data_IF_016900754179
#
_entry.id   IF_016900754179
#
_cell.length_a   1.000
_cell.length_b   1.000
_cell.length_c   1.000
_cell.angle_alpha   90.00
_cell.angle_beta   90.00
_cell.angle_gamma   90.00
#
_symmetry.space_group_name_H-M   'P 1'
#
loop_
_entity.id
_entity.type
_entity.pdbx_description
1 polymer ?
#
# COMPACT_ATOMS: atom_id res chain seq x y z
N UNK A 1 13.54 15.94 22.36
CA UNK A 1 11.92 15.26 21.81
C UNK A 1 11.91 15.17 20.47
N UNK A 2 12.94 13.74 19.52
CA UNK A 2 12.46 13.98 18.47
C UNK A 2 11.14 13.95 18.30
N UNK A 3 10.12 14.76 17.13
CA UNK A 3 9.08 14.13 16.55
C UNK A 3 9.36 12.31 15.89
N UNK A 4 9.59 11.76 15.98
CA UNK A 4 9.54 10.16 15.35
C UNK A 4 8.04 10.22 14.48
N UNK A 5 8.62 10.98 13.00
CA UNK A 5 7.83 11.11 11.87
C UNK A 5 7.29 9.71 11.71
N UNK A 6 6.27 9.35 11.70
CA UNK A 6 5.81 8.22 11.71
C UNK A 6 5.70 7.81 10.25
N UNK A 7 6.30 7.20 9.55
CA UNK A 7 6.08 6.94 8.17
C UNK A 7 5.06 5.98 7.78
N UNK A 8 4.00 6.01 6.62
CA UNK A 8 2.81 5.56 6.86
C UNK A 8 2.88 5.38 5.36
N UNK A 9 3.01 3.93 4.57
CA UNK A 9 2.84 3.39 3.54
C UNK A 9 1.44 3.55 2.77
N UNK A 10 1.11 4.04 2.39
CA UNK A 10 -0.39 4.34 1.83
C UNK A 10 -1.01 4.02 0.17
N UNK A 11 -1.90 3.58 0.04
CA UNK A 11 -2.25 3.06 -1.01
C UNK A 11 -3.78 3.63 -1.44
N UNK A 12 -3.67 3.36 -3.18
CA UNK A 12 -4.98 4.51 -3.61
C UNK A 12 -5.42 3.51 -4.61
N UNK A 13 -6.49 2.92 -4.96
CA UNK A 13 -6.77 2.01 -6.42
C UNK A 13 -6.93 3.66 -7.38
N UNK A 14 -6.99 3.66 -8.54
CA UNK A 14 -6.66 4.18 -9.41
C UNK A 14 -6.83 3.66 -10.96
N UNK A 15 -7.94 4.73 -11.32
CA UNK A 15 -8.44 3.83 -13.29
C UNK A 15 -7.14 4.54 -14.57
N UNK A 16 -7.44 4.05 -15.32
CA UNK A 16 -5.78 4.47 -16.50
C UNK A 16 -5.96 5.65 -16.69
N UNK A 17 -7.60 6.56 -16.69
CA UNK A 17 -7.40 7.43 -17.01
C UNK A 17 -6.80 8.34 -16.17
N UNK A 18 -7.24 8.27 -14.61
CA UNK A 18 -6.82 8.95 -13.56
C UNK A 18 -5.46 8.75 -13.41
N UNK A 19 -4.77 7.85 -13.37
CA UNK A 19 -3.12 7.72 -13.82
C UNK A 19 -2.28 8.11 -14.87
N UNK A 20 -2.95 8.14 -15.77
CA UNK A 20 -2.79 9.05 -16.75
C UNK A 20 -2.82 10.84 -16.55
N UNK A 21 -3.30 11.13 -15.84
CA UNK A 21 -4.03 12.62 -15.75
C UNK A 21 -2.64 12.81 -14.66
N UNK A 22 -2.75 11.92 -13.96
CA UNK A 22 -1.32 12.03 -12.51
C UNK A 22 -0.08 12.28 -13.15
N UNK A 23 -0.06 11.00 -14.00
CA UNK A 23 1.68 10.58 -14.45
C UNK A 23 2.24 11.92 -15.59
N UNK A 24 0.67 12.82 -16.23
CA UNK A 24 0.84 14.50 -17.03
C UNK A 24 1.46 15.30 -16.33
N UNK A 25 0.90 15.28 -14.59
CA UNK A 25 0.54 16.79 -14.09
C UNK A 25 -0.64 17.50 -14.25
N UNK A 26 -1.52 16.77 -15.04
CA UNK A 26 -3.00 17.35 -14.46
C UNK A 26 -3.56 17.08 -13.53
N UNK A 27 -3.62 16.40 -12.79
CA UNK A 27 -4.22 15.77 -11.72
C UNK A 27 -2.95 16.21 -10.62
N UNK A 28 -2.43 16.43 -8.79
CA UNK A 28 -2.42 16.04 -8.01
C UNK A 28 -3.05 14.59 -7.25
N UNK A 29 -1.86 13.73 -6.68
CA UNK A 29 -2.14 12.61 -5.50
C UNK A 29 -2.98 13.05 -4.58
N UNK A 30 -2.76 14.27 -3.89
CA UNK A 30 -3.75 14.60 -3.28
C UNK A 30 -5.15 15.06 -3.89
N UNK A 31 -5.38 15.29 -4.62
CA UNK A 31 -6.73 15.87 -5.19
C UNK A 31 -7.29 14.50 -5.27
N UNK A 32 -6.99 13.44 -5.86
CA UNK A 32 -7.24 12.09 -6.17
C UNK A 32 -7.58 11.47 -4.39
N UNK A 33 -6.77 11.91 -3.54
CA UNK A 33 -7.18 10.94 -2.06
C UNK A 33 -7.75 11.66 -1.54
N UNK A 34 -8.35 12.89 -1.53
CA UNK A 34 -9.15 13.88 -0.74
C UNK A 34 -10.60 13.17 -1.08
N UNK A 35 -10.47 13.05 -2.85
CA UNK A 35 -12.35 12.40 -3.31
C UNK A 35 -13.18 13.49 -3.03
N UNK A 36 -13.08 14.79 -2.77
CA UNK A 36 -14.24 15.41 -2.80
C UNK A 36 -15.62 15.80 -3.69
N UNK A 37 -16.33 15.14 -2.75
CA UNK A 37 -17.57 14.93 -3.58
C UNK A 37 -18.09 13.55 -3.88
N UNK A 38 -17.14 12.48 -3.77
CA UNK A 38 -17.21 11.17 -4.56
C UNK A 38 -16.78 11.15 -6.08
N UNK A 39 -16.46 12.18 -6.28
CA UNK A 39 -16.24 12.67 -8.14
C UNK A 39 -15.58 11.41 -8.57
N UNK A 40 -14.54 10.53 -7.94
CA UNK A 40 -14.61 9.02 -8.19
C UNK A 40 -14.61 7.88 -7.52
N UNK A 41 -15.90 7.48 -7.93
CA UNK A 41 -16.49 6.29 -7.37
C UNK A 41 -15.18 5.17 -7.19
N UNK A 42 -14.27 4.87 -7.65
CA UNK A 42 -13.35 3.51 -8.21
C UNK A 42 -12.05 4.06 -7.09
N UNK A 43 -11.72 5.30 -6.34
CA UNK A 43 -10.87 5.30 -5.44
C UNK A 43 -11.33 4.91 -4.05
N UNK A 44 -10.89 3.95 -3.67
CA UNK A 44 -10.24 3.24 -2.25
C UNK A 44 -9.05 3.89 -1.71
N UNK A 45 -8.70 4.12 -0.30
CA UNK A 45 -7.90 3.74 0.02
C UNK A 45 -7.34 3.57 1.16
N UNK A 46 -5.76 2.84 1.51
CA UNK A 46 -5.47 2.14 3.07
C UNK A 46 -4.60 2.05 3.15
N UNK A 47 -4.21 2.45 4.33
CA UNK A 47 -2.65 2.26 4.71
C UNK A 47 -2.11 1.78 5.74
N UNK A 48 -0.59 1.56 5.47
CA UNK A 48 -0.07 0.39 6.70
C UNK A 48 0.13 1.83 7.58
N UNK A 49 -0.46 1.65 8.59
CA UNK A 49 0.00 2.89 9.53
C UNK A 49 0.62 1.72 10.97
N UNK A 50 1.26 2.54 11.69
CA UNK A 50 2.62 1.93 12.38
C UNK A 50 2.97 0.39 12.00
N UNK A 51 4.32 0.53 12.61
CA UNK A 51 5.27 -0.48 11.72
C UNK A 51 5.36 -0.48 10.82
N UNK A 52 5.78 0.62 9.76
CA UNK A 52 5.93 0.51 8.30
C UNK A 52 7.29 0.58 7.60
N UNK A 53 8.14 0.61 8.72
CA UNK A 53 9.88 0.50 8.60
C UNK A 53 9.81 -1.17 8.58
N UNK A 54 9.33 -1.78 10.25
CA UNK A 54 9.77 -2.96 10.11
C UNK A 54 8.96 -4.16 9.46
N UNK A 55 7.82 -3.54 8.53
CA UNK A 55 6.80 -4.30 8.12
C UNK A 55 7.92 -4.41 6.48
N UNK A 56 8.46 -3.00 6.07
CA UNK A 56 9.45 -3.08 4.83
C UNK A 56 10.58 -3.57 5.27
N UNK A 57 11.20 -3.83 6.06
CA UNK A 57 12.88 -4.78 6.52
C UNK A 57 12.35 -6.10 6.27
N UNK A 58 10.95 -6.43 6.70
CA UNK A 58 11.19 -7.87 7.17
C UNK A 58 10.17 -8.30 5.76
N UNK A 59 9.61 -7.53 5.34
CA UNK A 59 9.11 -8.07 3.54
C UNK A 59 10.64 -7.93 2.44
N UNK A 60 11.50 -6.88 3.32
CA UNK A 60 12.78 -7.22 1.82
C UNK A 60 13.80 -8.74 2.65
N UNK A 61 13.54 -8.89 3.36
CA UNK A 61 14.34 -9.91 3.77
C UNK A 61 13.58 -11.09 2.61
N UNK A 62 12.59 -11.49 2.42
CA UNK A 62 11.88 -12.31 1.31
C UNK A 62 11.71 -13.44 1.69
N UNK A 63 10.89 -13.31 3.04
CA UNK A 63 10.43 -14.80 3.39
C UNK A 63 9.53 -14.80 3.64
N UNK A 64 8.45 -13.57 2.96
CA UNK A 64 7.31 -14.12 2.70
C UNK A 64 6.71 -14.03 1.52
N UNK A 65 5.71 -14.61 1.27
CA UNK A 65 4.67 -14.55 -0.63
C UNK A 65 4.61 -12.65 -0.30
N UNK A 66 3.74 -12.47 0.61
CA UNK A 66 4.18 -10.70 0.98
C UNK A 66 5.10 -9.35 0.18
N UNK A 67 6.14 -10.20 0.14
CA UNK A 67 7.37 -9.63 -0.61
C UNK A 67 7.28 -9.28 -1.67
N UNK A 68 6.24 -9.97 -2.86
CA UNK A 68 5.93 -9.27 -3.41
C UNK A 68 5.46 -7.79 -4.01
N UNK A 69 4.67 -7.53 -2.61
CA UNK A 69 4.14 -5.88 -2.15
C UNK A 69 5.39 -5.07 -2.96
N UNK A 70 6.68 -5.44 -2.51
CA UNK A 70 7.95 -4.44 -2.20
C UNK A 70 8.49 -5.30 -3.83
N UNK A 71 8.35 -6.03 -4.44
CA UNK A 71 9.01 -6.43 -5.59
C UNK A 71 8.53 -6.64 -7.26
N UNK A 72 7.14 -6.55 -6.99
CA UNK A 72 6.28 -6.20 -8.07
C UNK A 72 6.05 -4.68 -8.18
N UNK A 73 5.78 -3.80 -7.77
CA UNK A 73 5.90 -2.32 -7.98
C UNK A 73 6.53 -1.73 -8.76
N UNK A 74 6.03 -0.98 -9.31
CA UNK A 74 6.75 -0.43 -10.91
C UNK A 74 7.31 0.96 -10.33
N UNK A 75 8.43 1.30 -9.61
CA UNK A 75 8.89 2.66 -9.75
C UNK A 75 9.74 3.08 -10.88
N UNK A 76 9.70 2.54 -11.92
CA UNK A 76 10.53 3.23 -12.81
C UNK A 76 9.61 4.49 -14.14
N UNK A 77 8.28 4.96 -13.40
CA UNK A 77 7.20 5.37 -13.43
C UNK A 77 7.56 7.40 -12.99
N UNK A 78 7.14 8.48 -13.94
CA UNK A 78 7.08 9.49 -13.57
C UNK A 78 6.71 9.95 -12.40
N UNK A 79 6.13 8.92 -11.89
CA UNK A 79 5.19 8.81 -10.30
C UNK A 79 6.26 8.49 -9.31
N UNK A 80 7.38 8.01 -9.30
CA UNK A 80 8.24 7.97 -8.65
C UNK A 80 9.22 9.05 -8.09
N UNK A 81 9.22 9.78 -9.48
CA UNK A 81 10.36 10.70 -9.37
C UNK A 81 9.37 12.01 -8.89
N UNK A 82 8.44 12.06 -8.68
CA UNK A 82 7.69 13.13 -8.33
C UNK A 82 6.71 12.99 -7.26
N UNK A 83 6.79 12.10 -6.97
CA UNK A 83 5.86 11.36 -5.67
C UNK A 83 6.68 10.62 -4.49
N UNK A 84 7.77 10.08 -4.77
CA UNK A 84 8.37 8.60 -4.38
C UNK A 84 7.04 7.45 -4.40
N UNK A 85 6.24 7.61 -5.44
CA UNK A 85 5.35 7.11 -5.36
C UNK A 85 5.47 5.12 -5.99
N UNK A 86 4.64 4.43 -5.86
CA UNK A 86 4.88 3.09 -6.51
C UNK A 86 3.80 2.49 -7.67
N UNK A 87 3.58 2.45 -8.62
CA UNK A 87 3.02 1.60 -9.48
C UNK A 87 2.69 0.07 -9.32
N UNK A 88 1.39 -0.15 -8.75
CA UNK A 88 0.92 -1.58 -8.83
C UNK A 88 0.12 -1.50 -9.97
N UNK A 89 0.61 -1.96 -11.70
CA UNK A 89 -0.60 -1.84 -12.66
C UNK A 89 -1.60 -3.37 -12.59
N UNK A 90 -2.59 -3.03 -13.51
CA UNK A 90 -3.61 -3.76 -13.33
C UNK A 90 -3.19 -5.47 -13.79
N UNK A 91 -2.28 -5.61 -14.08
CA UNK A 91 -1.11 -6.84 -14.60
C UNK A 91 -0.83 -7.66 -13.32
N UNK A 92 -0.21 -6.52 -12.04
CA UNK A 92 0.75 -7.51 -10.89
C UNK A 92 -0.56 -7.16 -10.00
N UNK A 93 -1.36 -6.42 -9.38
CA UNK A 93 -2.98 -6.66 -8.75
C UNK A 93 -3.30 -8.00 -8.53
N UNK A 94 -3.78 -9.07 -9.25
CA UNK A 94 -4.21 -10.43 -8.75
C UNK A 94 -2.90 -11.05 -7.94
N UNK A 95 -1.79 -10.82 -8.92
CA UNK A 95 -0.63 -11.34 -7.96
C UNK A 95 -0.03 -10.79 -6.55
N UNK A 96 -0.74 -9.75 -6.24
CA UNK A 96 -0.09 -8.75 -4.59
C UNK A 96 -1.31 -9.75 -4.01
N UNK A 97 -2.46 -9.86 -4.62
CA UNK A 97 -3.72 -10.50 -3.76
C UNK A 97 -3.02 -11.92 -3.67
N UNK A 98 -2.83 -12.82 -4.59
CA UNK A 98 -2.44 -14.09 -4.06
C UNK A 98 -1.32 -14.04 -2.89
N UNK A 99 -0.21 -13.06 -2.90
CA UNK A 99 0.38 -12.89 -2.34
C UNK A 99 -0.11 -12.57 -0.61
N UNK A 100 -0.87 -11.89 -0.34
CA UNK A 100 -1.51 -11.31 0.66
C UNK A 100 -2.23 -12.75 1.01
N UNK A 101 -2.67 -13.19 0.14
CA UNK A 101 -3.93 -14.40 0.70
C UNK A 101 -2.64 -16.07 1.15
N UNK A 102 -2.03 -15.85 0.60
CA UNK A 102 -0.80 -16.92 0.44
C UNK A 102 0.21 -16.46 2.11
N UNK A 103 -0.32 -15.44 2.60
CA UNK A 103 0.56 -15.09 3.89
C UNK A 103 -0.03 -14.99 5.15
N UNK A 104 0.36 -15.77 6.10
CA UNK A 104 -0.04 -16.03 7.46
C UNK A 104 0.73 -14.61 7.99
N UNK A 105 -0.75 -13.37 7.80
CA UNK A 105 -0.73 -12.06 8.52
C UNK A 105 -0.72 -12.37 10.09
N UNK A 106 -1.37 -13.31 10.93
CA UNK A 106 -0.75 -13.32 11.91
C UNK A 106 0.42 -13.78 12.32
N UNK A 107 1.34 -14.31 11.83
CA UNK A 107 2.18 -14.69 11.94
C UNK A 107 3.58 -13.33 11.47
N UNK A 108 3.37 -12.83 10.20
CA UNK A 108 3.91 -11.69 9.95
C UNK A 108 3.90 -10.62 10.78
N UNK A 109 2.81 -10.61 11.36
CA UNK A 109 2.84 -9.25 12.57
C UNK A 109 3.16 -9.63 13.70
N UNK A 110 3.05 -10.75 14.43
CA UNK A 110 3.79 -11.76 15.09
C UNK A 110 5.70 -11.41 15.24
N UNK A 111 6.12 -11.81 13.87
CA UNK A 111 7.28 -11.65 13.92
C UNK A 111 7.62 -10.39 13.82
N UNK A 112 7.42 -9.42 13.38
CA UNK A 112 7.57 -7.79 13.33
C UNK A 112 7.21 -7.19 15.31
N UNK A 113 6.20 -7.94 15.96
CA UNK A 113 6.48 -7.53 17.45
C UNK A 113 7.32 -8.66 18.34
N UNK A 114 7.79 -9.51 17.11
CA UNK A 114 8.99 -9.79 18.22
C UNK A 114 10.84 -9.36 18.04
N UNK A 115 10.31 -8.55 17.07
CA UNK A 115 11.42 -7.13 17.11
C UNK A 115 11.85 -5.89 17.85
N UNK A 116 10.72 -5.72 18.40
CA UNK A 116 10.67 -4.77 19.75
C UNK A 116 10.03 -5.24 20.44
N UNK A 117 9.52 -4.92 22.05
CA UNK A 117 8.79 -5.38 22.94
C UNK A 117 7.12 -4.89 23.05
N UNK A 118 6.19 -4.32 21.90
CA UNK A 118 5.14 -4.38 22.03
C UNK A 118 4.07 -4.50 22.46
N UNK A 119 2.90 -3.45 22.24
CA UNK A 119 1.65 -3.51 22.92
C UNK A 119 0.95 -4.13 21.86
N UNK A 120 -0.02 -4.83 22.15
CA UNK A 120 -0.67 -6.01 21.73
C UNK A 120 -1.65 -5.22 20.94
N UNK A 121 -2.61 -3.90 21.34
CA UNK A 121 -2.89 -3.50 20.49
C UNK A 121 -2.86 -2.83 19.59
N UNK A 122 -1.33 -2.13 19.35
CA UNK A 122 -0.65 -1.52 18.52
C UNK A 122 -0.90 -2.84 16.97
N UNK A 123 -0.13 -3.76 17.58
CA UNK A 123 -0.40 -5.47 16.76
C UNK A 123 -1.14 -5.78 16.17
N UNK A 124 -2.69 -5.42 16.97
CA UNK A 124 -3.86 -5.68 16.35
C UNK A 124 -4.49 -4.68 15.18
N UNK A 125 -4.36 -3.44 15.84
CA UNK A 125 -4.13 -2.30 14.55
C UNK A 125 -3.63 -2.38 13.30
N UNK A 126 -2.60 -2.68 13.41
CA UNK A 126 -1.53 -3.16 12.18
C UNK A 126 -2.09 -4.64 11.53
N UNK A 127 -2.67 -5.40 11.88
CA UNK A 127 -3.00 -6.16 11.24
C UNK A 127 -4.45 -5.88 10.80
N UNK A 128 -5.27 -5.20 11.07
CA UNK A 128 -6.83 -4.53 10.14
C UNK A 128 -6.02 -3.68 9.73
N UNK A 129 -5.02 -2.94 9.37
CA UNK A 129 -4.48 -2.06 8.29
C UNK A 129 -3.67 -3.24 7.44
N UNK A 130 -3.32 -4.07 7.72
CA UNK A 130 -2.83 -5.02 6.62
C UNK A 130 -4.21 -5.78 6.05
N UNK A 131 -5.24 -6.16 6.28
CA UNK A 131 -6.26 -6.68 5.67
C UNK A 131 -6.68 -5.02 4.95
N UNK A 132 -7.17 -4.17 5.69
CA UNK A 132 -7.65 -3.11 4.86
C UNK A 132 -6.97 -2.85 3.28
N UNK A 133 -5.59 -3.04 3.10
CA UNK A 133 -5.12 -3.02 2.12
C UNK A 133 -4.85 -4.26 1.04
N UNK A 134 -5.32 -5.37 1.82
CA UNK A 134 -5.52 -6.35 1.21
C UNK A 134 -6.88 -6.43 0.06
N UNK A 135 -8.27 -5.93 1.25
CA UNK A 135 -9.25 -5.42 0.40
C UNK A 135 -9.44 -4.55 -0.45
N UNK A 136 -8.48 -3.39 -0.30
CA UNK A 136 -7.70 -2.60 -1.44
C UNK A 136 -7.63 -3.01 -2.63
N UNK A 137 -6.63 -4.16 -2.67
CA UNK A 137 -5.67 -4.87 -3.78
C UNK A 137 -6.96 -5.94 -4.79
N UNK A 138 -8.37 -6.43 -3.84
CA UNK A 138 -9.24 -7.26 -4.46
C UNK A 138 -10.22 -6.14 -4.90
N UNK A 139 -10.62 -5.30 -4.28
CA UNK A 139 -11.33 -4.20 -5.20
C UNK A 139 -10.58 -3.85 -6.54
N UNK A 140 -9.34 -3.52 -6.48
CA UNK A 140 -8.55 -3.09 -8.08
C UNK A 140 -8.59 -4.34 -8.96
N UNK A 141 -8.43 -5.78 -8.02
CA UNK A 141 -8.70 -7.13 -8.84
C UNK A 141 -9.96 -6.97 -9.93
N UNK A 142 -11.24 -7.30 -8.59
CA UNK A 142 -12.38 -6.89 -9.40
C UNK A 142 -12.72 -6.05 -10.65
N UNK A 143 -12.81 -4.87 -10.30
CA UNK A 143 -12.74 -3.63 -11.18
C UNK A 143 -11.40 -3.40 -11.97
N UNK A 144 -10.76 -4.37 -12.60
CA UNK A 144 -9.71 -3.99 -13.38
C UNK A 144 -8.89 -2.46 -13.19
N UNK A 145 -8.47 -2.15 -11.82
CA UNK A 145 -8.08 -0.73 -11.63
C UNK A 145 -6.51 -1.16 -11.64
N UNK A 146 -5.39 -0.02 -11.69
CA UNK A 146 -4.16 0.33 -10.67
C UNK A 146 -4.39 0.46 -9.46
N UNK A 147 -3.47 0.07 -8.42
CA UNK A 147 -2.93 0.83 -7.38
C UNK A 147 -1.65 1.92 -7.53
N UNK A 148 -2.17 2.72 -6.68
CA UNK A 148 -0.47 3.74 -6.42
C UNK A 148 -0.08 3.49 -4.82
N UNK A 149 1.11 3.11 -4.52
CA UNK A 149 1.51 3.28 -3.21
C UNK A 149 2.43 4.41 -2.94
N UNK A 150 2.40 5.03 -1.80
CA UNK A 150 3.55 5.99 -1.95
C UNK A 150 3.48 6.75 -0.25
N UNK A 151 4.35 7.06 0.19
CA UNK A 151 5.09 7.61 1.34
C UNK A 151 4.03 8.63 2.20
N UNK A 152 3.86 8.91 3.49
CA UNK A 152 3.12 10.20 4.29
C UNK A 152 4.24 9.92 5.37
#
# INVERSE_FOLDING_TARGET
MSISTTMSFCFCSVREENLTSILVGDMTLDELRENRDNQYLDVRQASLEHYTEELVELLGEGHYALCDLLFLANNSTPLHEQHDGLLYNVAVVPEIVKAFAATDLKKLVHDIGYHEAESQEGLNTFRENLNHVHELFKFAEENKLNVIGFTL
#
